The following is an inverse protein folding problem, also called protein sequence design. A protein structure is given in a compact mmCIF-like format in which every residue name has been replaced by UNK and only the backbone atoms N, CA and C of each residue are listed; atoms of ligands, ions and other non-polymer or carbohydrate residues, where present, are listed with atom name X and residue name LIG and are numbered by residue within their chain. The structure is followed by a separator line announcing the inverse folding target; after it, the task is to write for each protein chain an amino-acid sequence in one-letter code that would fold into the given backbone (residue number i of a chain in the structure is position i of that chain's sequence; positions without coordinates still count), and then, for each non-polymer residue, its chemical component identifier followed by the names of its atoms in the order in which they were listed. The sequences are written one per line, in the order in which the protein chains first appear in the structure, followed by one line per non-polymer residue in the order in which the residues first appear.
data_IF_684741861057
#
_entry.id   IF_684741861057
#
_cell.length_a   1.000
_cell.length_b   1.000
_cell.length_c   1.000
_cell.angle_alpha   90.00
_cell.angle_beta   90.00
_cell.angle_gamma   90.00
#
_symmetry.space_group_name_H-M   'P 1'
#
loop_
_entity.id
_entity.type
_entity.pdbx_description
1 polymer ?
#
# COMPACT_ATOMS: atom_id res chain seq x y z
N UNK A 1 -4.96 -65.07 -43.25
CA UNK A 1 -3.47 -64.52 -42.20
C UNK A 1 -4.01 -63.07 -42.18
N UNK A 2 -4.76 -62.61 -40.99
CA UNK A 2 -4.26 -61.68 -40.70
C UNK A 2 -4.41 -59.96 -41.08
N UNK A 3 -5.43 -59.76 -40.28
CA UNK A 3 -5.78 -58.05 -39.78
C UNK A 3 -4.52 -56.92 -39.72
N UNK A 4 -4.82 -55.35 -40.10
CA UNK A 4 -4.84 -54.36 -39.39
C UNK A 4 -6.20 -53.15 -39.98
N UNK A 5 -6.72 -52.39 -39.31
CA UNK A 5 -7.35 -51.56 -39.22
C UNK A 5 -6.36 -49.99 -38.97
N UNK A 6 -6.68 -49.19 -39.17
CA UNK A 6 -5.90 -47.82 -39.08
C UNK A 6 -6.45 -46.74 -39.58
N UNK A 7 -7.64 -46.36 -39.47
CA UNK A 7 -8.31 -44.87 -39.17
C UNK A 7 -6.93 -43.90 -39.28
N UNK A 8 -6.99 -42.75 -40.13
CA UNK A 8 -6.19 -41.78 -39.94
C UNK A 8 -6.96 -40.16 -39.95
N UNK A 9 -7.69 -39.78 -39.27
CA UNK A 9 -8.45 -38.26 -39.83
C UNK A 9 -6.73 -37.49 -39.44
N UNK A 10 -6.54 -36.25 -40.26
CA UNK A 10 -5.86 -35.87 -39.59
C UNK A 10 -6.23 -34.60 -39.73
N UNK A 11 -6.93 -34.40 -38.26
CA UNK A 11 -7.27 -33.19 -37.64
C UNK A 11 -5.92 -31.94 -37.66
N UNK A 12 -6.56 -31.70 -38.98
CA UNK A 12 -5.65 -29.84 -39.00
C UNK A 12 -5.72 -28.79 -37.89
N UNK A 13 -4.93 -29.45 -36.95
CA UNK A 13 -4.70 -28.23 -35.97
C UNK A 13 -4.21 -26.94 -36.23
N UNK A 14 -4.94 -25.90 -36.59
CA UNK A 14 -4.63 -24.46 -36.96
C UNK A 14 -4.10 -24.45 -35.47
N UNK A 15 -2.76 -24.37 -35.77
CA UNK A 15 -1.97 -23.55 -34.21
C UNK A 15 -2.05 -22.16 -34.77
N UNK A 16 -3.20 -21.21 -34.46
CA UNK A 16 -3.14 -20.22 -34.54
C UNK A 16 -1.95 -19.45 -33.79
N UNK A 17 -0.59 -19.23 -34.48
CA UNK A 17 0.51 -18.71 -33.99
C UNK A 17 -0.03 -17.31 -33.94
N UNK A 18 -1.05 -16.79 -32.63
CA UNK A 18 -0.81 -15.46 -32.16
C UNK A 18 0.67 -14.89 -31.81
N UNK A 19 0.94 -13.92 -32.11
CA UNK A 19 2.23 -13.02 -32.10
C UNK A 19 2.11 -12.15 -30.45
N UNK A 20 3.05 -11.49 -30.38
CA UNK A 20 3.12 -10.80 -29.40
C UNK A 20 1.75 -9.40 -29.45
N UNK A 21 1.82 -9.41 -30.83
CA UNK A 21 0.64 -8.28 -30.75
C UNK A 21 -0.73 -8.43 -30.50
N UNK A 22 -1.19 -9.97 -30.97
CA UNK A 22 -2.14 -10.40 -30.95
C UNK A 22 -2.45 -10.64 -29.08
N UNK A 23 -1.61 -10.79 -28.71
CA UNK A 23 -1.53 -10.78 -26.92
C UNK A 23 -1.77 -9.67 -26.29
N UNK A 24 -1.14 -8.70 -27.14
CA UNK A 24 -1.73 -7.21 -26.13
C UNK A 24 -2.74 -6.85 -26.61
N UNK A 25 -3.37 -7.30 -28.23
CA UNK A 25 -4.19 -6.70 -28.59
C UNK A 25 -5.70 -7.24 -27.59
N UNK A 26 -5.58 -8.80 -27.33
CA UNK A 26 -6.65 -9.48 -26.45
C UNK A 26 -6.65 -8.87 -24.88
N UNK A 27 -5.28 -8.40 -24.65
CA UNK A 27 -5.55 -8.02 -23.55
C UNK A 27 -5.74 -6.24 -22.99
N UNK A 28 -5.65 -5.58 -24.18
CA UNK A 28 -6.41 -4.59 -24.13
C UNK A 28 -8.22 -4.55 -24.46
N UNK A 29 -7.89 -5.51 -25.16
CA UNK A 29 -10.15 -5.84 -25.32
C UNK A 29 -10.40 -6.16 -23.48
N UNK A 30 -10.16 -6.94 -23.09
CA UNK A 30 -10.57 -7.33 -22.27
C UNK A 30 -10.18 -6.45 -21.06
N UNK A 31 -9.58 -5.49 -20.84
CA UNK A 31 -9.32 -3.95 -19.96
C UNK A 31 -8.11 -4.55 -19.25
N UNK A 32 -6.98 -5.67 -19.05
CA UNK A 32 -5.89 -5.59 -18.67
C UNK A 32 -4.93 -5.31 -19.50
N UNK A 33 -4.53 -4.12 -19.04
CA UNK A 33 -3.26 -3.54 -19.73
C UNK A 33 -2.09 -4.14 -19.14
N UNK A 34 -0.87 -5.02 -20.05
CA UNK A 34 0.33 -5.48 -19.16
C UNK A 34 1.04 -4.73 -18.50
N UNK A 35 1.08 -4.32 -17.60
CA UNK A 35 1.83 -3.57 -16.54
C UNK A 35 3.16 -4.15 -16.65
N UNK A 36 4.17 -3.67 -17.08
CA UNK A 36 5.58 -4.75 -16.15
C UNK A 36 5.81 -5.00 -14.70
N UNK A 37 5.98 -5.85 -14.39
CA UNK A 37 5.88 -6.57 -13.17
C UNK A 37 7.02 -6.04 -13.21
N UNK A 38 7.39 -4.50 -12.02
CA UNK A 38 8.13 -4.10 -11.44
C UNK A 38 8.55 -4.92 -10.39
N UNK A 39 9.40 -5.69 -10.17
CA UNK A 39 9.85 -6.36 -8.82
C UNK A 39 10.20 -5.28 -8.06
N UNK A 40 9.66 -4.87 -6.63
CA UNK A 40 10.24 -4.06 -5.71
C UNK A 40 11.02 -4.77 -4.80
N UNK A 41 12.16 -4.73 -4.88
CA UNK A 41 13.39 -5.36 -4.08
C UNK A 41 12.87 -4.14 -2.40
N UNK A 42 12.07 -4.63 -1.68
CA UNK A 42 11.76 -4.28 -0.39
C UNK A 42 12.93 -3.68 0.65
N UNK A 43 14.27 -5.01 -0.14
CA UNK A 43 15.38 -4.77 0.89
C UNK A 43 16.38 -3.62 0.08
N UNK A 44 16.29 -3.72 -1.15
CA UNK A 44 17.11 -2.32 -1.25
C UNK A 44 17.78 -0.88 -0.99
N UNK A 45 18.64 -0.31 -0.67
CA UNK A 45 18.53 0.91 -0.46
C UNK A 45 17.80 1.55 -0.77
N UNK A 46 17.50 2.66 0.44
CA UNK A 46 16.14 3.57 0.00
C UNK A 46 16.77 4.77 -0.54
N UNK A 47 16.38 5.48 -1.74
CA UNK A 47 17.40 6.84 -2.38
C UNK A 47 16.03 7.69 -2.36
N UNK A 48 15.97 8.67 -1.35
CA UNK A 48 15.10 9.80 -1.50
C UNK A 48 14.97 10.43 -2.63
N UNK A 49 15.60 10.16 -3.67
CA UNK A 49 15.70 10.76 -5.05
C UNK A 49 14.33 9.69 -5.88
N UNK A 50 14.27 8.05 -5.43
CA UNK A 50 13.58 7.27 -5.93
C UNK A 50 12.27 7.04 -4.96
N UNK A 51 12.17 7.37 -3.66
CA UNK A 51 10.81 7.60 -3.23
C UNK A 51 9.88 8.57 -3.76
N UNK A 52 8.66 7.97 -4.12
CA UNK A 52 7.76 8.67 -4.45
C UNK A 52 6.70 8.59 -3.56
N UNK A 53 6.24 9.67 -2.69
CA UNK A 53 4.68 9.33 -1.25
C UNK A 53 3.51 9.05 -2.59
N UNK A 54 2.62 8.15 -2.27
CA UNK A 54 1.40 7.89 -2.89
C UNK A 54 0.20 9.51 -2.19
N UNK A 55 0.15 9.17 -0.68
CA UNK A 55 -0.50 9.96 -0.19
C UNK A 55 0.03 10.98 1.17
N UNK A 56 1.09 10.48 1.08
CA UNK A 56 2.06 11.57 2.53
C UNK A 56 2.62 12.68 1.72
N UNK A 57 2.19 13.84 2.24
CA UNK A 57 2.93 15.02 1.62
C UNK A 57 4.08 14.96 2.80
N UNK A 58 5.49 14.63 2.49
CA UNK A 58 5.81 14.52 3.54
C UNK A 58 7.49 15.82 2.12
N UNK A 59 7.87 16.78 3.13
CA UNK A 59 9.15 17.35 3.15
C UNK A 59 10.63 16.69 2.76
N UNK A 60 10.82 16.36 1.39
CA UNK A 60 12.06 15.46 1.07
C UNK A 60 13.00 15.89 1.94
N UNK A 61 13.23 17.37 2.81
CA UNK A 61 14.71 17.83 3.06
C UNK A 61 15.00 17.50 4.38
N UNK A 62 13.65 16.83 4.72
CA UNK A 62 13.49 16.43 6.63
C UNK A 62 13.58 15.07 6.59
N UNK A 63 13.83 14.57 5.53
CA UNK A 63 13.63 13.02 5.49
C UNK A 63 15.55 12.87 5.07
N UNK A 64 16.30 13.29 4.99
CA UNK A 64 17.71 13.47 4.70
C UNK A 64 18.75 12.70 6.38
N UNK A 65 18.05 13.42 7.16
CA UNK A 65 17.97 12.93 8.33
C UNK A 65 18.30 11.58 9.17
N UNK A 66 17.19 10.93 8.58
CA UNK A 66 16.41 9.57 9.09
C UNK A 66 17.39 8.68 8.36
N UNK A 67 17.04 7.68 9.07
CA UNK A 67 17.94 6.12 9.14
C UNK A 67 17.62 5.25 8.39
N UNK A 68 17.54 4.42 7.37
CA UNK A 68 16.89 3.66 6.35
C UNK A 68 15.59 2.93 6.94
N UNK A 69 15.30 2.44 8.01
CA UNK A 69 14.55 1.91 8.59
C UNK A 69 13.19 2.56 9.20
N UNK A 70 13.69 4.14 9.61
CA UNK A 70 12.21 4.80 9.33
C UNK A 70 12.31 5.14 8.15
N UNK A 71 12.67 5.34 7.30
CA UNK A 71 12.24 5.88 5.46
C UNK A 71 11.25 4.19 5.24
N UNK A 72 12.08 3.00 5.48
CA UNK A 72 10.75 2.04 5.09
C UNK A 72 9.99 2.07 5.71
N UNK A 73 9.73 2.44 6.79
CA UNK A 73 8.53 2.63 7.86
C UNK A 73 7.59 3.28 7.40
N UNK A 74 8.13 4.65 7.08
CA UNK A 74 7.11 6.18 5.94
C UNK A 74 6.53 5.26 4.65
N UNK A 75 7.51 4.48 4.41
CA UNK A 75 7.05 3.82 3.04
C UNK A 75 5.27 3.05 2.91
N UNK A 76 5.97 1.79 4.28
CA UNK A 76 4.70 1.06 4.78
C UNK A 76 3.69 1.67 5.42
N UNK A 77 3.92 2.84 6.02
CA UNK A 77 2.80 3.70 6.18
C UNK A 77 2.33 4.51 5.09
N UNK A 78 2.65 4.92 4.16
CA UNK A 78 2.20 5.92 2.67
C UNK A 78 1.29 4.24 2.32
N UNK A 79 1.98 3.15 1.91
CA UNK A 79 0.96 2.08 1.17
C UNK A 79 -0.06 1.88 2.37
N UNK A 80 0.02 1.75 3.47
CA UNK A 80 -1.01 1.39 4.04
C UNK A 80 -1.81 2.60 4.29
N UNK A 81 -1.63 3.88 3.97
CA UNK A 81 -3.09 5.10 4.06
C UNK A 81 -3.53 5.02 2.61
N UNK A 82 -2.51 4.44 1.52
CA UNK A 82 -3.17 4.34 0.33
C UNK A 82 -4.53 3.42 0.08
N UNK A 83 -4.08 2.02 0.64
CA UNK A 83 -4.94 1.15 0.85
C UNK A 83 -6.32 1.83 1.61
N UNK A 84 -6.24 2.47 2.54
CA UNK A 84 -7.00 3.12 3.92
C UNK A 84 -7.96 3.90 2.76
N UNK A 85 -7.20 4.69 2.19
CA UNK A 85 -8.22 5.63 1.21
C UNK A 85 -8.43 5.30 0.19
N UNK A 86 -8.19 4.34 -0.95
CA UNK A 86 -8.99 3.72 -1.68
C UNK A 86 -10.00 2.59 -1.23
N UNK A 87 -10.33 2.21 -0.16
CA UNK A 87 -11.12 1.83 0.30
C UNK A 87 -12.54 2.74 0.97
N UNK A 88 -12.30 3.82 1.21
CA UNK A 88 -13.08 4.88 1.54
C UNK A 88 -13.77 5.51 0.43
N UNK A 89 -13.07 5.42 -0.56
CA UNK A 89 -13.07 6.17 -2.26
C UNK A 89 -14.54 4.79 -2.33
N UNK A 90 -14.06 3.91 -2.41
CA UNK A 90 -15.04 2.54 -2.76
C UNK A 90 -16.12 2.59 -2.55
N UNK A 91 -15.90 3.13 -0.44
CA UNK A 91 -17.30 3.03 0.12
C UNK A 91 -18.26 3.90 -0.37
N UNK A 92 -17.71 5.64 -0.29
CA UNK A 92 -18.30 6.53 -0.82
C UNK A 92 -18.74 6.35 -2.62
N UNK A 93 -18.34 5.56 -3.26
CA UNK A 93 -18.97 5.34 -4.71
C UNK A 93 -20.25 4.05 -4.41
N UNK A 94 -20.24 3.37 -3.44
CA UNK A 94 -21.31 2.81 -3.04
C UNK A 94 -22.74 3.44 -2.43
N UNK A 95 -22.48 4.53 -2.40
CA UNK A 95 -23.31 5.99 -1.26
C UNK A 95 -23.48 5.22 -0.15
N UNK A 96 -21.91 4.31 0.45
CA UNK A 96 -21.98 4.37 2.05
C UNK A 96 -21.32 5.75 2.43
N UNK A 97 -21.93 6.48 3.01
CA UNK A 97 -21.36 7.48 3.70
C UNK A 97 -21.28 6.87 4.84
N UNK A 98 -20.11 6.13 5.33
CA UNK A 98 -19.84 6.12 7.42
C UNK A 98 -19.41 7.51 7.81
N UNK A 99 -19.89 8.03 9.06
CA UNK A 99 -19.60 8.93 9.72
C UNK A 99 -17.73 9.04 10.12
N UNK A 100 -16.98 10.07 9.87
CA UNK A 100 -15.89 9.72 10.48
C UNK A 100 -15.53 9.37 11.68
N UNK A 101 -15.01 8.63 12.23
CA UNK A 101 -15.05 7.80 14.03
C UNK A 101 -13.95 8.76 14.17
N UNK A 102 -13.60 8.77 15.41
CA UNK A 102 -12.96 9.05 16.05
C UNK A 102 -11.51 8.49 16.17
N UNK A 103 -11.24 7.18 15.55
CA UNK A 103 -10.05 6.64 15.36
C UNK A 103 -9.70 7.21 13.86
N UNK A 104 -10.37 7.41 13.11
CA UNK A 104 -9.86 7.99 11.74
C UNK A 104 -9.23 9.02 11.70
N UNK A 105 -10.50 10.01 12.36
CA UNK A 105 -9.79 11.80 13.09
C UNK A 105 -8.28 11.98 13.43
N UNK A 106 -8.23 10.62 14.43
CA UNK A 106 -6.87 10.84 14.87
C UNK A 106 -5.77 10.63 13.92
N UNK A 107 -5.99 9.34 13.44
CA UNK A 107 -4.98 8.78 12.18
C UNK A 107 -4.63 9.80 11.30
N UNK A 108 -6.12 10.56 10.55
CA UNK A 108 -5.39 11.50 9.72
C UNK A 108 -5.20 12.67 10.32
N UNK A 109 -5.06 13.29 11.49
CA UNK A 109 -4.37 14.42 12.03
C UNK A 109 -2.79 13.91 12.70
N UNK A 110 -2.59 12.71 12.70
CA UNK A 110 -1.38 12.37 13.16
C UNK A 110 -0.66 12.41 11.24
N UNK A 111 -1.41 11.66 10.41
CA UNK A 111 -0.18 11.99 9.19
C UNK A 111 -0.57 13.12 8.86
N UNK A 112 -1.07 13.90 8.48
CA UNK A 112 -1.49 15.40 7.97
C UNK A 112 -0.70 16.55 8.85
N UNK A 113 -0.74 16.65 10.12
CA UNK A 113 -0.51 17.76 11.00
C UNK A 113 1.05 16.75 11.89
N UNK A 114 1.02 15.94 12.82
CA UNK A 114 1.77 15.78 13.44
C UNK A 114 3.25 15.33 13.04
N UNK A 115 2.94 14.21 12.39
CA UNK A 115 4.10 13.61 11.76
C UNK A 115 5.09 14.67 11.11
N UNK A 116 4.72 15.31 9.81
CA UNK A 116 4.89 16.44 9.73
C UNK A 116 5.76 17.08 10.46
N UNK A 117 5.35 18.00 11.46
CA UNK A 117 5.53 18.44 12.13
C UNK A 117 7.21 18.25 13.07
N UNK A 118 6.80 16.47 13.56
CA UNK A 118 7.85 16.05 14.23
C UNK A 118 9.11 15.66 13.25
N UNK A 119 8.54 15.29 12.10
CA UNK A 119 9.86 15.33 10.85
C UNK A 119 10.37 16.78 10.81
N UNK A 120 9.96 17.88 10.84
CA UNK A 120 10.38 19.21 11.14
C UNK A 120 11.48 19.53 12.29
N UNK A 121 10.80 19.49 13.02
CA UNK A 121 11.67 19.06 14.75
C UNK A 121 13.01 18.33 14.52
N UNK A 122 12.70 17.05 13.97
CA UNK A 122 14.13 15.99 13.93
C UNK A 122 15.25 17.12 13.25
N UNK A 123 14.64 17.20 11.60
CA UNK A 123 15.78 18.08 10.86
C UNK A 123 16.19 19.30 11.67
N UNK A 124 15.87 19.80 12.22
CA UNK A 124 16.32 21.10 13.18
C UNK A 124 17.19 20.60 13.80
N UNK A 125 16.81 19.48 15.19
CA UNK A 125 17.80 18.66 16.18
C UNK A 125 18.95 18.47 15.10
N UNK A 126 19.39 17.28 14.18
CA UNK A 126 20.30 17.23 12.88
C UNK A 126 20.94 18.51 12.58
N UNK A 127 20.28 19.02 12.03
CA UNK A 127 20.48 20.23 11.29
C UNK A 127 21.18 21.72 12.98
N UNK A 128 21.33 21.59 13.74
CA UNK A 128 21.94 22.55 14.36
C UNK A 128 23.11 21.27 14.92
N UNK A 129 23.10 20.06 15.33
CA UNK A 129 24.31 19.38 15.43
C UNK A 129 25.09 19.66 14.38
N UNK A 130 25.22 19.57 13.34
CA UNK A 130 26.32 19.78 12.45
C UNK A 130 26.75 21.44 12.48
N UNK A 131 26.12 22.27 12.69
CA UNK A 131 26.78 23.51 13.08
C UNK A 131 28.11 23.38 15.03
N UNK A 132 26.94 23.21 15.65
CA UNK A 132 27.41 22.81 17.13
C UNK A 132 28.16 21.58 16.97
N UNK A 133 29.76 21.28 17.45
CA UNK A 133 30.37 20.43 17.30
C UNK A 133 30.62 19.30 18.18
N UNK A 134 29.83 19.52 19.53
CA UNK A 134 29.50 19.10 20.91
C UNK A 134 28.13 19.10 21.61
N UNK A 135 27.13 18.79 20.90
CA UNK A 135 25.64 18.25 21.48
C UNK A 135 25.41 17.32 21.92
N UNK A 136 24.71 16.94 22.83
CA UNK A 136 24.54 15.75 23.53
C UNK A 136 24.26 14.51 21.82
N UNK A 137 24.97 13.68 22.25
CA UNK A 137 24.32 12.44 21.39
C UNK A 137 23.20 12.46 22.01
N UNK A 138 22.67 11.90 23.38
CA UNK A 138 21.90 11.93 24.16
C UNK A 138 20.46 12.17 23.57
N UNK A 139 20.23 13.61 23.12
CA UNK A 139 19.20 13.98 22.73
C UNK A 139 19.04 13.34 21.56
N UNK A 140 20.17 13.31 20.77
CA UNK A 140 19.19 12.49 19.16
C UNK A 140 19.10 10.83 19.67
N UNK A 141 19.67 10.78 20.12
CA UNK A 141 18.66 9.04 20.64
C UNK A 141 17.49 9.57 21.09
N UNK A 142 17.28 10.46 22.33
CA UNK A 142 15.83 10.32 22.65
C UNK A 142 14.70 10.84 21.51
N UNK A 143 15.74 11.84 20.32
CA UNK A 143 14.30 12.49 19.28
C UNK A 143 14.53 10.99 18.33
N UNK A 144 14.91 10.51 18.27
CA UNK A 144 15.18 8.89 17.06
C UNK A 144 14.18 7.96 17.84
N UNK A 145 14.13 7.66 19.10
CA UNK A 145 13.27 7.28 20.26
C UNK A 145 11.27 7.71 19.68
N UNK A 146 11.58 8.85 20.16
CA UNK A 146 10.66 9.79 19.98
C UNK A 146 9.54 9.37 18.76
N UNK A 147 10.24 9.59 17.77
CA UNK A 147 10.29 9.47 16.35
C UNK A 147 9.91 8.35 16.10
N UNK A 148 10.56 7.08 16.42
CA UNK A 148 10.40 5.96 16.61
C UNK A 148 8.72 5.42 16.98
N UNK A 149 8.91 5.89 18.39
CA UNK A 149 7.59 5.78 18.83
C UNK A 149 5.59 6.17 18.28
N UNK A 150 6.44 7.27 17.47
CA UNK A 150 4.99 7.78 16.68
C UNK A 150 4.80 7.16 15.87
N UNK A 151 5.68 7.16 14.74
CA UNK A 151 5.78 5.61 14.07
C UNK A 151 5.34 4.31 13.31
N UNK A 152 5.34 4.22 14.86
CA UNK A 152 5.18 2.52 15.52
C UNK A 152 3.41 2.90 15.93
N UNK A 153 3.04 3.71 16.42
CA UNK A 153 1.69 4.41 16.98
C UNK A 153 0.62 4.42 15.77
N UNK A 154 1.56 5.10 14.47
CA UNK A 154 0.54 5.70 13.40
C UNK A 154 0.49 4.38 12.75
N UNK A 155 1.48 3.44 12.50
CA UNK A 155 1.36 2.31 11.91
C UNK A 155 0.70 1.18 12.46
N UNK A 156 0.56 0.97 13.74
CA UNK A 156 -0.36 0.69 14.58
C UNK A 156 -1.97 0.55 14.54
N UNK A 157 -2.23 1.86 14.71
CA UNK A 157 -3.52 2.43 14.60
C UNK A 157 -4.27 2.29 13.15
N UNK A 158 -3.11 2.54 12.30
CA UNK A 158 -3.23 1.78 10.36
C UNK A 158 -3.74 0.38 10.68
N UNK A 159 -2.91 -0.83 10.82
CA UNK A 159 -3.59 -1.85 11.00
C UNK A 159 -4.40 -2.30 12.07
N UNK A 160 -4.88 -1.40 12.80
CA UNK A 160 -6.36 -1.63 13.58
C UNK A 160 -7.30 -1.31 12.45
N UNK A 161 -7.13 -0.20 11.64
CA UNK A 161 -8.36 0.56 10.84
C UNK A 161 -8.48 -0.43 9.75
N UNK A 162 -7.33 -0.57 9.51
CA UNK A 162 -7.59 -2.03 8.24
C UNK A 162 -8.07 -3.15 8.80
N UNK A 163 -7.79 -3.69 10.00
CA UNK A 163 -8.14 -4.68 9.84
C UNK A 163 -9.92 -4.69 10.50
N UNK A 164 -10.71 -3.31 11.46
CA UNK A 164 -11.78 -3.42 11.44
C UNK A 164 -12.75 -3.40 9.92
N UNK A 165 -12.32 -2.65 9.04
CA UNK A 165 -12.42 -2.65 7.78
C UNK A 165 -12.88 -4.06 6.86
N UNK A 166 -12.10 -4.89 6.97
CA UNK A 166 -12.14 -6.12 7.00
C UNK A 166 -13.02 -7.37 7.71
N UNK A 167 -13.14 -6.83 8.81
CA UNK A 167 -14.18 -7.78 9.38
C UNK A 167 -15.29 -7.14 9.09
N UNK A 168 -15.49 -5.88 8.75
CA UNK A 168 -17.10 -5.02 8.15
C UNK A 168 -17.55 -6.02 7.34
N UNK A 169 -16.64 -5.96 6.32
CA UNK A 169 -16.64 -6.58 4.63
C UNK A 169 -17.08 -7.82 5.13
N UNK A 170 -16.55 -8.83 5.92
CA UNK A 170 -16.69 -10.06 5.91
C UNK A 170 -18.30 -10.27 6.82
N UNK A 171 -18.47 -9.44 7.61
CA UNK A 171 -19.67 -9.25 8.47
C UNK A 171 -21.02 -9.12 7.08
N UNK A 172 -20.68 -8.30 6.21
CA UNK A 172 -21.81 -7.70 5.51
C UNK A 172 -21.95 -8.76 3.88
N UNK A 173 -20.65 -9.34 4.06
CA UNK A 173 -21.18 -10.89 3.08
C UNK A 173 -21.85 -11.88 3.79
N UNK A 174 -21.94 -12.00 5.26
CA UNK A 174 -22.59 -12.92 5.76
C UNK A 174 -23.59 -12.85 6.02
N UNK A 175 -24.41 -11.49 6.28
CA UNK A 175 -25.42 -10.97 6.36
C UNK A 175 -26.16 -11.06 4.94
N UNK A 176 -25.83 -10.29 4.07
CA UNK A 176 -26.26 -10.97 2.60
C UNK A 176 -26.42 -12.10 1.98
N UNK A 177 -25.61 -13.02 2.64
CA UNK A 177 -25.71 -14.40 2.38
C UNK A 177 -26.97 -15.01 3.31
N UNK A 178 -27.30 -14.54 4.15
CA UNK A 178 -28.15 -15.18 4.80
C UNK A 178 -29.51 -14.23 4.50
N UNK A 179 -29.70 -13.34 4.05
CA UNK A 179 -30.93 -12.31 3.49
C UNK A 179 -31.15 -13.38 1.62
N UNK A 180 -30.20 -14.04 1.09
CA UNK A 180 -30.41 -14.78 0.17
C UNK A 180 -30.94 -16.10 0.43
N UNK A 181 -30.53 -16.84 0.98
CA UNK A 181 -30.90 -18.31 1.53
C UNK A 181 -32.24 -18.17 2.11
N UNK A 182 -32.60 -17.02 3.22
CA UNK A 182 -33.80 -16.71 3.32
C UNK A 182 -35.07 -16.44 2.57
N UNK A 183 -35.11 -15.94 1.34
CA UNK A 183 -35.96 -16.16 0.22
C UNK A 183 -35.97 -17.03 -0.74
N UNK A 184 -35.45 -17.83 -0.75
CA UNK A 184 -35.25 -19.56 -1.18
C UNK A 184 -36.03 -20.39 -0.93
N UNK A 185 -36.33 -20.56 0.28
CA UNK A 185 -37.58 -21.53 1.20
C UNK A 185 -39.07 -20.76 0.61
#
# INVERSE_FOLDING_TARGET
MSVLIGVGIVTTITTIYLGKKGWQAFHKAVGITPGVLRYHDYNAPLSLSTINWQQLNLNKKHLQVLPDHQLRQLQRIDEKVSSYYDYQKALSDQNKTSAVTEPQFVVDKMLHTRLPEMLASRYHLASVRTNAKQMDNQKNIEADELLQQVLNNIEQRLDELLAQMQLQHLQELQVMKNYIDSHDS
#
